data_IF_853938496810
#
_entry.id   IF_853938496810
#
_cell.length_a   1.000
_cell.length_b   1.000
_cell.length_c   1.000
_cell.angle_alpha   90.00
_cell.angle_beta   90.00
_cell.angle_gamma   90.00
#
_symmetry.space_group_name_H-M   'P 1'
#
loop_
_entity.id
_entity.type
_entity.pdbx_description
1 polymer ?
#
# COMPACT_ATOMS: atom_id res chain seq x y z
N UNK A 1 18.43 -0.04 22.59
CA UNK A 1 17.01 -0.13 21.43
C UNK A 1 16.46 -1.36 22.87
N UNK A 2 15.13 -1.14 22.73
CA UNK A 2 13.89 -2.32 24.03
C UNK A 2 14.14 -3.38 22.93
N UNK A 3 14.24 -4.43 22.97
CA UNK A 3 14.04 -5.66 22.33
C UNK A 3 12.19 -6.20 22.43
N UNK A 4 12.06 -5.86 23.26
CA UNK A 4 10.52 -6.71 23.80
C UNK A 4 9.24 -5.49 22.18
N UNK A 5 9.71 -4.25 22.58
CA UNK A 5 8.68 -3.40 21.31
C UNK A 5 9.48 -3.28 20.39
N UNK A 6 10.53 -3.98 19.51
CA UNK A 6 10.54 -4.25 18.52
C UNK A 6 10.06 -5.46 18.16
N UNK A 7 9.81 -6.42 18.89
CA UNK A 7 9.14 -8.15 18.87
C UNK A 7 7.86 -8.03 18.36
N UNK A 8 7.20 -7.00 19.55
CA UNK A 8 5.81 -6.22 19.40
C UNK A 8 5.12 -5.80 18.18
N UNK A 9 6.43 -5.10 17.63
CA UNK A 9 6.06 -4.32 16.50
C UNK A 9 5.95 -5.26 14.94
N UNK A 10 7.35 -6.27 15.24
CA UNK A 10 7.47 -7.30 14.39
C UNK A 10 5.96 -8.81 14.00
N UNK A 11 5.66 -8.67 15.00
CA UNK A 11 4.36 -9.63 15.69
C UNK A 11 3.05 -9.33 14.75
N UNK A 12 3.05 -7.59 14.83
CA UNK A 12 1.81 -7.28 14.74
C UNK A 12 2.08 -6.87 12.91
N UNK A 13 3.15 -6.62 12.45
CA UNK A 13 3.45 -6.88 10.80
C UNK A 13 3.02 -8.06 10.34
N UNK A 14 3.62 -9.32 11.19
CA UNK A 14 3.59 -10.62 10.36
C UNK A 14 1.71 -10.84 10.59
N UNK A 15 0.99 -10.32 11.74
CA UNK A 15 -0.50 -10.97 11.68
C UNK A 15 -1.13 -9.81 10.65
N UNK A 16 -0.73 -8.87 10.35
CA UNK A 16 -1.06 -7.81 9.02
C UNK A 16 -0.72 -8.38 7.28
N UNK A 17 0.11 -9.01 7.50
CA UNK A 17 0.70 -10.09 6.33
C UNK A 17 -0.19 -10.75 6.02
N UNK A 18 -0.44 -11.89 6.89
CA UNK A 18 -1.39 -12.92 7.10
C UNK A 18 -2.67 -12.40 6.66
N UNK A 19 -3.02 -11.41 7.14
CA UNK A 19 -4.69 -11.18 6.92
C UNK A 19 -4.76 -10.45 5.56
N UNK A 20 -3.59 -9.85 4.65
CA UNK A 20 -3.72 -9.70 3.52
C UNK A 20 -3.60 -10.73 2.53
N UNK A 21 -2.65 -11.67 2.86
CA UNK A 21 -2.82 -12.74 2.04
C UNK A 21 -3.94 -13.41 2.13
N UNK A 22 -4.78 -13.80 2.91
CA UNK A 22 -5.87 -13.75 3.09
C UNK A 22 -7.17 -13.24 2.14
N UNK A 23 -7.11 -11.75 2.31
CA UNK A 23 -8.09 -11.09 2.19
C UNK A 23 -7.88 -11.10 -0.03
N UNK A 24 -6.36 -10.40 -0.52
CA UNK A 24 -6.02 -11.06 -1.78
C UNK A 24 -6.31 -12.59 -2.32
N UNK A 25 -6.19 -13.81 -1.57
CA UNK A 25 -6.88 -15.06 -2.16
C UNK A 25 -8.65 -14.97 -1.94
N UNK A 26 -8.67 -14.18 -1.43
CA UNK A 26 -10.93 -13.87 -1.44
C UNK A 26 -11.02 -13.28 -1.99
N UNK A 27 -10.56 -12.26 -3.17
CA UNK A 27 -10.94 -11.19 -3.93
C UNK A 27 -12.26 -10.63 -2.84
N UNK A 28 -11.54 -10.21 -1.60
CA UNK A 28 -12.82 -10.00 -0.49
C UNK A 28 -12.39 -8.28 -0.68
N UNK A 29 -13.16 -7.34 -1.35
CA UNK A 29 -13.66 -5.60 -1.26
C UNK A 29 -12.96 -5.49 0.76
N UNK A 30 -12.14 -4.75 0.37
CA UNK A 30 -11.76 -4.06 1.90
C UNK A 30 -12.80 -4.34 2.93
N UNK A 31 -12.21 -4.73 4.74
CA UNK A 31 -13.03 -4.77 5.56
C UNK A 31 -13.27 -3.49 5.98
N UNK A 32 -12.64 -2.83 5.80
CA UNK A 32 -13.51 -0.91 5.80
C UNK A 32 -14.62 -0.02 5.35
N UNK A 33 -15.04 -0.92 4.37
CA UNK A 33 -16.38 -0.43 3.67
C UNK A 33 -15.66 1.40 3.22
N UNK A 34 -16.27 1.34 1.96
CA UNK A 34 -16.68 2.56 0.96
C UNK A 34 -15.37 3.48 0.92
N UNK A 35 -13.70 3.34 1.10
CA UNK A 35 -12.68 3.27 0.98
C UNK A 35 -12.04 2.91 -0.37
N UNK A 36 -12.49 3.68 -1.02
CA UNK A 36 -11.19 3.43 -2.73
C UNK A 36 -10.14 3.53 -2.40
N UNK A 37 -9.36 2.50 -2.88
CA UNK A 37 -7.90 2.02 -2.34
C UNK A 37 -7.00 2.10 -4.08
N UNK A 38 -5.74 2.25 -3.61
CA UNK A 38 -4.91 2.79 -4.71
C UNK A 38 -5.06 1.29 -5.36
N UNK A 39 -5.53 -0.01 -5.30
CA UNK A 39 -6.02 -1.11 -6.37
C UNK A 39 -7.11 -0.65 -6.11
N UNK A 40 -8.26 -0.46 -5.92
CA UNK A 40 -9.40 -0.40 -6.69
C UNK A 40 -9.61 0.78 -7.41
N UNK A 41 -8.61 1.74 -7.78
CA UNK A 41 -8.58 2.88 -9.00
C UNK A 41 -7.56 1.71 -10.05
N UNK A 42 -6.71 1.32 -10.08
CA UNK A 42 -6.22 -0.06 -10.80
C UNK A 42 -6.96 -0.57 -11.45
N UNK A 43 -7.75 -1.04 -10.67
CA UNK A 43 -8.93 -1.87 -11.34
C UNK A 43 -10.01 -1.25 -12.01
N UNK A 44 -10.33 0.19 -12.12
CA UNK A 44 -11.07 1.29 -12.42
C UNK A 44 -10.39 1.69 -13.65
N UNK A 45 -8.82 1.94 -13.81
CA UNK A 45 -7.84 2.20 -14.68
C UNK A 45 -8.21 1.04 -16.21
N UNK A 46 -8.20 0.21 -15.81
CA UNK A 46 -8.39 -0.71 -16.91
C UNK A 46 -10.12 -0.91 -17.99
N UNK A 47 -10.73 -0.04 -16.81
CA UNK A 47 -12.62 -0.26 -17.12
C UNK A 47 -12.35 0.76 -18.21
N UNK A 48 -10.99 1.99 -18.44
CA UNK A 48 -11.20 3.55 -18.58
C UNK A 48 -11.73 4.47 -17.77
N UNK A 49 -12.30 4.39 -16.94
CA UNK A 49 -13.12 5.66 -16.01
C UNK A 49 -12.18 6.44 -14.83
N UNK A 50 -11.04 6.34 -14.62
CA UNK A 50 -10.39 7.54 -13.92
C UNK A 50 -11.22 9.06 -13.42
N UNK A 51 -11.22 9.08 -13.15
CA UNK A 51 -11.27 11.27 -12.59
C UNK A 51 -9.56 11.45 -12.61
N UNK A 52 -9.32 12.71 -12.65
CA UNK A 52 -8.13 13.34 -13.27
C UNK A 52 -7.41 13.31 -11.68
N UNK A 53 -8.43 13.54 -10.31
CA UNK A 53 -8.25 13.48 -9.19
C UNK A 53 -7.40 11.88 -8.98
N UNK A 54 -8.02 11.17 -9.45
CA UNK A 54 -7.85 9.38 -9.15
C UNK A 54 -6.49 8.78 -9.41
N UNK A 55 -6.33 9.72 -11.13
CA UNK A 55 -5.11 9.59 -11.86
C UNK A 55 -3.89 10.12 -11.50
N UNK A 56 -4.12 11.50 -10.45
CA UNK A 56 -3.24 12.02 -9.48
C UNK A 56 -2.46 11.02 -8.59
N UNK A 57 -3.44 10.56 -7.77
CA UNK A 57 -3.15 9.97 -6.64
C UNK A 57 -2.68 8.77 -7.10
N UNK A 58 -2.95 7.70 -8.67
CA UNK A 58 -1.95 6.80 -9.25
C UNK A 58 -0.60 7.11 -9.20
N UNK A 59 -0.51 7.99 -9.63
CA UNK A 59 0.69 9.03 -9.93
C UNK A 59 1.49 8.71 -8.99
N UNK A 60 0.88 9.74 -8.20
CA UNK A 60 1.56 9.82 -6.50
C UNK A 60 2.08 8.59 -5.58
N UNK A 61 1.02 7.53 -5.68
CA UNK A 61 1.51 6.17 -5.21
C UNK A 61 2.62 5.74 -6.44
N UNK A 62 2.82 5.21 -7.54
CA UNK A 62 3.95 4.71 -7.91
C UNK A 62 4.98 5.80 -7.94
N UNK A 63 4.99 7.04 -7.75
CA UNK A 63 6.63 7.68 -7.26
C UNK A 63 6.80 6.86 -5.93
N UNK A 64 6.16 7.33 -4.91
CA UNK A 64 6.07 7.32 -3.63
C UNK A 64 6.93 5.54 -3.72
N UNK A 65 6.08 4.93 -4.73
CA UNK A 65 6.59 3.51 -4.55
C UNK A 65 8.06 3.05 -5.03
N UNK A 66 8.50 3.76 -6.05
CA UNK A 66 9.84 3.72 -6.50
C UNK A 66 10.71 4.29 -5.67
N UNK A 67 10.14 5.88 -5.15
CA UNK A 67 11.22 6.14 -3.91
C UNK A 67 11.71 5.71 -3.14
N UNK A 68 10.81 4.52 -2.43
CA UNK A 68 10.57 3.49 -1.46
C UNK A 68 11.82 2.42 -1.66
N UNK A 69 11.15 2.10 -2.76
CA UNK A 69 12.11 0.73 -3.48
C UNK A 69 13.70 0.89 -3.48
N UNK A 70 13.97 2.06 -4.03
CA UNK A 70 14.81 2.32 -4.47
C UNK A 70 16.12 2.91 -3.34
N UNK A 71 15.75 2.56 -2.05
CA UNK A 71 16.35 3.01 -1.05
C UNK A 71 16.76 2.01 -0.27
N UNK A 72 16.16 0.69 -0.39
CA UNK A 72 15.99 -0.41 0.29
C UNK A 72 17.87 -0.84 0.03
N UNK A 73 18.75 -1.27 1.33
CA UNK A 73 19.87 -1.52 1.59
C UNK A 73 20.16 -3.08 0.94
N UNK A 74 19.31 -4.04 0.93
CA UNK A 74 19.42 -5.27 0.32
C UNK A 74 17.90 -5.87 0.43
N UNK A 75 17.97 -7.20 -0.17
CA UNK A 75 16.99 -7.96 -1.03
C UNK A 75 16.14 -8.09 0.48
N UNK A 76 16.40 -8.15 1.37
CA UNK A 76 15.29 -8.77 2.40
C UNK A 76 14.66 -7.20 2.68
N UNK A 77 15.31 -5.90 3.29
CA UNK A 77 14.56 -4.66 2.93
C UNK A 77 13.67 -4.23 2.15
N UNK A 78 14.14 -4.39 1.11
CA UNK A 78 13.11 -4.54 -0.65
C UNK A 78 12.46 -5.67 -0.66
N UNK A 79 12.15 -6.56 0.08
CA UNK A 79 10.52 -7.36 0.30
C UNK A 79 10.13 -6.70 1.54
N UNK A 80 10.41 -6.45 2.32
CA UNK A 80 9.74 -5.87 3.47
C UNK A 80 8.81 -4.49 3.40
N UNK A 81 9.82 -3.81 2.61
CA UNK A 81 9.26 -2.58 1.72
C UNK A 81 8.18 -3.07 1.25
N UNK A 82 8.48 -3.45 -0.28
CA UNK A 82 7.36 -4.01 -1.26
C UNK A 82 6.05 -4.07 -0.38
N UNK A 83 6.13 -5.14 0.57
CA UNK A 83 4.99 -6.22 0.90
C UNK A 83 3.89 -4.69 1.85
N UNK A 84 4.67 -3.51 2.89
CA UNK A 84 4.40 -2.79 3.41
C UNK A 84 3.86 -1.76 2.48
N UNK A 85 3.99 -1.65 1.10
CA UNK A 85 3.96 -0.94 -0.26
C UNK A 85 2.17 -1.03 -0.43
N UNK A 86 2.14 -2.84 -0.37
CA UNK A 86 1.04 -3.37 -1.16
C UNK A 86 0.19 -3.49 0.05
N UNK A 87 0.07 -3.41 1.34
CA UNK A 87 -0.42 -2.93 2.16
C UNK A 87 -1.37 -1.66 2.16
N UNK A 88 -0.50 -0.99 2.01
CA UNK A 88 -0.94 0.59 1.84
C UNK A 88 -1.60 0.75 0.59
N UNK A 89 -1.37 0.07 -0.35
CA UNK A 89 -2.10 0.33 -2.16
C UNK A 89 -3.54 -0.59 -1.53
N UNK A 90 -3.45 -1.26 -0.84
CA UNK A 90 -4.83 -2.15 -0.98
C UNK A 90 -6.09 -1.90 0.69
N UNK A 91 -4.78 -0.90 1.53
CA UNK A 91 -5.77 -0.47 2.79
C UNK A 91 -6.73 0.83 2.95
N UNK A 92 -5.56 1.69 2.29
CA UNK A 92 -5.83 3.45 2.44
C UNK A 92 -6.40 3.81 1.15
N UNK A 93 -7.02 5.01 1.84
CA UNK A 93 -7.82 5.90 0.84
C UNK A 93 -6.89 6.51 -0.15
N UNK A 94 -7.21 6.47 -1.54
CA UNK A 94 -6.45 7.01 -2.33
C UNK A 94 -6.05 7.98 -1.89
N UNK A 95 -7.17 9.08 -1.34
CA UNK A 95 -6.98 10.43 -1.08
C UNK A 95 -5.38 10.79 -0.25
N UNK A 96 -4.92 9.77 0.44
CA UNK A 96 -3.77 9.86 1.32
C UNK A 96 -2.66 10.10 0.45
N UNK A 97 -2.38 9.55 -0.90
CA UNK A 97 -2.00 9.86 -1.93
C UNK A 97 -1.79 11.23 -2.72
N UNK A 98 -2.70 12.38 -2.15
CA UNK A 98 -2.65 13.57 -3.07
C UNK A 98 -2.00 14.40 -2.06
N UNK A 99 -1.70 14.20 -0.92
CA UNK A 99 -0.85 15.16 0.28
C UNK A 99 0.38 15.21 -0.33
N UNK A 100 1.46 16.46 -0.16
CA UNK A 100 2.44 16.93 -0.60
C UNK A 100 2.95 15.88 -0.52
N UNK A 101 3.62 15.06 1.06
CA UNK A 101 4.85 14.22 0.67
C UNK A 101 4.91 12.93 0.06
N UNK A 102 3.91 12.72 -0.97
CA UNK A 102 3.64 11.60 -1.52
C UNK A 102 3.81 12.30 -3.34
N UNK A 103 3.52 13.68 -3.72
CA UNK A 103 3.88 14.54 -5.10
C UNK A 103 5.42 13.88 -5.27
N UNK A 104 4.74 13.73 -6.79
CA UNK A 104 6.18 13.52 -7.84
C UNK A 104 6.68 14.26 -8.54
#
# INVERSE_FOLDING_TARGET
MNTKHHQERMNKVKSILEALDLAEKKGAKSPLGDIVSINDLRQKEEEGKLTAEEKTALANYDGYRVKKLNVADDEEDFHSMYRLLQVLANLSPYQEFLHEKYEV
#
